data_IF_176206644895
#
_entry.id   IF_176206644895
#
_cell.length_a   1.000
_cell.length_b   1.000
_cell.length_c   1.000
_cell.angle_alpha   90.00
_cell.angle_beta   90.00
_cell.angle_gamma   90.00
#
_symmetry.space_group_name_H-M   'P 1'
#
loop_
_entity.id
_entity.type
_entity.pdbx_description
1 polymer ?
#
# COMPACT_ATOMS: atom_id res chain seq x y z
N UNK A 1 18.32 -51.20 -31.35
CA UNK A 1 18.55 -49.95 -31.36
C UNK A 1 17.89 -49.01 -30.80
N UNK A 2 17.68 -48.56 -29.42
CA UNK A 2 16.44 -47.92 -28.95
C UNK A 2 17.54 -46.82 -28.77
N UNK A 3 16.38 -45.45 -29.49
CA UNK A 3 16.66 -44.18 -29.76
C UNK A 3 16.18 -43.63 -28.29
N UNK A 4 16.88 -43.06 -27.82
CA UNK A 4 17.08 -42.09 -26.07
C UNK A 4 16.74 -40.63 -26.79
N UNK A 5 15.91 -40.48 -26.72
CA UNK A 5 15.34 -38.72 -26.70
C UNK A 5 15.95 -37.67 -26.10
N UNK A 6 17.18 -37.47 -26.03
CA UNK A 6 17.17 -36.36 -25.07
C UNK A 6 16.85 -35.19 -24.72
N UNK A 7 15.72 -34.95 -24.04
CA UNK A 7 14.78 -33.69 -23.88
C UNK A 7 15.98 -32.81 -23.55
N UNK A 8 16.49 -32.26 -24.49
CA UNK A 8 17.20 -30.50 -23.27
C UNK A 8 16.28 -29.66 -22.89
N UNK A 9 16.10 -29.34 -21.69
CA UNK A 9 15.11 -28.63 -21.19
C UNK A 9 16.11 -27.30 -21.40
N UNK A 10 16.37 -26.40 -22.01
CA UNK A 10 16.70 -25.10 -22.17
C UNK A 10 15.94 -24.49 -20.46
N UNK A 11 16.53 -24.27 -19.58
CA UNK A 11 16.43 -23.10 -18.47
C UNK A 11 16.45 -21.79 -18.97
N UNK A 12 15.56 -21.27 -19.90
CA UNK A 12 15.80 -20.00 -20.18
C UNK A 12 15.63 -19.46 -18.92
N UNK A 13 17.26 -18.49 -18.37
CA UNK A 13 16.69 -17.49 -17.01
C UNK A 13 15.90 -16.70 -17.45
N UNK A 14 14.74 -16.77 -16.70
CA UNK A 14 13.36 -15.86 -16.20
C UNK A 14 14.21 -14.82 -16.39
N UNK A 15 13.99 -13.93 -17.58
CA UNK A 15 14.25 -12.41 -17.87
C UNK A 15 12.34 -12.22 -17.43
N UNK A 16 12.58 -10.78 -16.27
CA UNK A 16 11.07 -10.35 -15.94
C UNK A 16 10.73 -10.33 -17.24
N UNK A 17 9.86 -10.64 -17.77
CA UNK A 17 8.93 -9.99 -19.18
C UNK A 17 8.44 -8.81 -18.53
N UNK A 18 8.26 -7.65 -18.85
CA UNK A 18 8.07 -6.44 -18.84
C UNK A 18 6.08 -6.89 -19.12
N UNK A 19 5.03 -6.58 -18.40
CA UNK A 19 3.88 -6.93 -18.08
C UNK A 19 3.46 -5.70 -19.30
N UNK A 20 3.10 -6.21 -20.44
CA UNK A 20 2.04 -5.16 -21.43
C UNK A 20 0.86 -5.14 -21.21
N UNK A 21 -0.24 -4.74 -21.76
CA UNK A 21 -1.74 -4.68 -22.14
C UNK A 21 -1.86 -5.66 -23.24
N UNK A 22 -1.51 -6.04 -23.64
CA UNK A 22 -1.37 -7.34 -24.36
C UNK A 22 -1.77 -8.77 -23.25
N UNK A 23 -1.20 -8.75 -22.69
CA UNK A 23 -1.41 -10.13 -21.18
C UNK A 23 -2.40 -9.96 -19.94
N UNK A 24 -3.19 -8.20 -19.96
CA UNK A 24 -4.54 -7.88 -19.49
C UNK A 24 -5.72 -8.14 -20.18
N UNK A 25 -5.77 -8.89 -21.10
CA UNK A 25 -7.06 -8.90 -21.69
C UNK A 25 -8.46 -9.35 -21.21
N UNK A 26 -8.51 -9.95 -20.11
CA UNK A 26 -9.42 -10.21 -19.34
C UNK A 26 -9.24 -9.59 -17.51
N UNK A 27 -11.07 -9.47 -17.09
CA UNK A 27 -10.59 -8.82 -15.95
C UNK A 27 -10.11 -9.70 -15.39
N UNK A 28 -10.08 -11.37 -15.05
CA UNK A 28 -9.25 -12.07 -14.35
C UNK A 28 -8.00 -12.09 -14.24
N UNK A 29 -7.41 -11.51 -15.51
CA UNK A 29 -5.87 -11.42 -15.37
C UNK A 29 -5.61 -10.14 -14.68
N UNK A 30 -6.03 -9.09 -15.09
CA UNK A 30 -6.25 -7.24 -14.91
C UNK A 30 -6.06 -7.81 -13.08
N UNK A 31 -7.46 -8.23 -12.18
CA UNK A 31 -7.71 -8.44 -10.86
C UNK A 31 -5.92 -9.09 -10.36
N UNK A 32 -5.93 -10.34 -11.04
CA UNK A 32 -4.21 -10.80 -10.27
C UNK A 32 -3.21 -10.18 -10.59
N UNK A 33 -2.85 -9.02 -11.96
CA UNK A 33 -1.63 -8.05 -11.52
C UNK A 33 -2.10 -7.11 -10.77
N UNK A 34 -3.56 -6.84 -10.45
CA UNK A 34 -3.52 -5.48 -9.47
C UNK A 34 -3.80 -6.13 -7.71
N UNK A 35 -3.91 -7.41 -7.57
CA UNK A 35 -3.16 -8.11 -6.27
C UNK A 35 -1.55 -7.98 -6.00
N UNK A 36 -1.19 -8.41 -7.25
CA UNK A 36 0.27 -8.62 -6.71
C UNK A 36 1.29 -7.48 -7.16
N UNK A 37 0.73 -6.42 -7.63
CA UNK A 37 1.01 -4.92 -7.69
C UNK A 37 0.98 -4.39 -6.02
N UNK A 38 -0.24 -5.38 -5.44
CA UNK A 38 -0.23 -4.12 -3.98
C UNK A 38 1.16 -4.33 -3.50
N UNK A 39 1.79 -5.71 -3.89
CA UNK A 39 2.42 -6.21 -2.63
C UNK A 39 3.52 -4.81 -3.05
N UNK A 40 3.96 -4.44 -4.13
CA UNK A 40 5.30 -2.91 -4.35
C UNK A 40 4.84 -2.05 -3.12
N UNK A 41 3.49 -2.31 -2.98
CA UNK A 41 3.66 -0.81 -2.01
C UNK A 41 3.39 -1.61 0.20
N UNK A 42 4.22 -1.53 0.48
CA UNK A 42 4.46 -1.93 2.21
C UNK A 42 3.49 -1.78 3.01
N UNK A 43 2.74 -0.37 2.81
CA UNK A 43 1.39 -0.38 3.44
C UNK A 43 0.52 -1.20 2.80
N UNK A 44 0.11 -2.08 1.79
CA UNK A 44 -0.72 -2.84 1.54
C UNK A 44 -0.13 -4.44 1.21
N UNK A 45 0.94 -4.28 1.41
CA UNK A 45 1.15 -5.83 1.37
C UNK A 45 0.55 -6.32 2.62
N UNK A 46 0.44 -7.53 2.02
CA UNK A 46 -0.36 -8.84 3.47
C UNK A 46 0.54 -8.92 4.25
N UNK A 47 1.99 -9.48 4.20
CA UNK A 47 3.33 -9.99 4.76
C UNK A 47 4.54 -8.61 4.62
N UNK A 48 4.36 -7.63 6.15
CA UNK A 48 5.38 -6.53 6.05
C UNK A 48 5.68 -6.80 7.66
N UNK A 49 6.45 -6.51 8.17
CA UNK A 49 7.09 -5.27 9.39
C UNK A 49 7.74 -4.05 8.80
N UNK A 50 7.44 -2.85 9.07
CA UNK A 50 8.01 -1.92 8.59
C UNK A 50 8.32 -1.03 9.38
N UNK A 51 9.03 0.12 9.26
CA UNK A 51 9.04 1.75 10.03
C UNK A 51 8.46 2.59 8.83
N UNK A 52 7.71 3.37 9.56
CA UNK A 52 7.02 4.16 8.30
C UNK A 52 7.06 5.38 9.69
N UNK A 53 7.45 6.64 8.24
CA UNK A 53 7.47 8.11 8.83
C UNK A 53 6.48 8.87 8.27
N UNK A 54 5.34 9.11 8.43
CA UNK A 54 3.81 9.85 7.70
C UNK A 54 4.34 11.53 8.30
N UNK A 55 4.02 12.24 7.38
CA UNK A 55 3.89 13.59 7.43
C UNK A 55 2.54 13.88 6.80
N UNK A 56 1.16 13.94 7.33
CA UNK A 56 0.15 14.62 7.57
C UNK A 56 0.39 16.06 6.87
N UNK A 57 -0.46 16.89 5.99
CA UNK A 57 -0.89 18.22 5.93
C UNK A 57 -2.08 18.76 5.75
N UNK A 58 -2.69 19.97 5.83
CA UNK A 58 -3.65 20.04 5.61
C UNK A 58 -3.82 21.64 4.74
N UNK A 59 -4.65 21.65 3.69
CA UNK A 59 -4.67 22.81 2.77
C UNK A 59 -3.26 23.45 2.36
N UNK A 60 -3.37 24.80 3.32
CA UNK A 60 -2.52 26.10 3.18
C UNK A 60 -1.01 25.38 3.55
N UNK A 61 -0.82 24.73 4.95
CA UNK A 61 0.40 24.14 5.38
C UNK A 61 1.20 23.23 4.63
N UNK A 62 0.08 22.37 3.30
CA UNK A 62 0.88 21.55 2.34
C UNK A 62 2.39 22.70 1.70
N UNK A 63 2.05 23.65 1.22
CA UNK A 63 2.59 24.83 0.37
C UNK A 63 3.83 25.20 1.08
N UNK A 64 3.69 25.40 2.25
CA UNK A 64 4.52 26.61 3.10
C UNK A 64 6.18 25.80 3.19
N UNK A 65 6.80 26.68 3.55
CA UNK A 65 8.74 26.20 3.48
C UNK A 65 8.29 25.77 5.13
N UNK A 66 7.24 25.76 5.93
CA UNK A 66 7.35 25.75 7.12
C UNK A 66 6.75 23.87 7.28
N UNK A 67 7.15 22.92 6.26
CA UNK A 67 6.42 21.76 6.52
C UNK A 67 7.52 21.21 7.11
N UNK A 68 8.14 21.41 7.75
CA UNK A 68 9.79 21.00 8.63
C UNK A 68 8.81 20.75 9.99
N UNK A 69 7.89 21.61 10.57
CA UNK A 69 7.19 21.62 12.16
C UNK A 69 6.06 21.06 11.97
N UNK A 70 5.52 20.23 11.11
CA UNK A 70 4.25 19.55 11.18
C UNK A 70 4.71 18.27 11.82
N UNK A 71 3.72 17.59 12.72
CA UNK A 71 3.80 16.76 13.26
C UNK A 71 4.05 15.45 12.54
N UNK A 72 5.29 15.05 12.31
CA UNK A 72 5.35 13.93 11.97
C UNK A 72 4.90 12.99 12.97
N UNK A 73 4.68 11.41 12.25
CA UNK A 73 4.22 10.70 13.38
C UNK A 73 5.24 9.25 12.73
N UNK A 74 5.52 8.70 13.61
CA UNK A 74 6.53 7.53 13.25
C UNK A 74 5.94 6.18 14.04
N UNK A 75 5.56 5.32 13.08
CA UNK A 75 4.78 4.00 12.95
C UNK A 75 5.74 3.03 13.05
N UNK A 76 5.64 1.46 13.41
CA UNK A 76 5.50 0.13 13.36
C UNK A 76 4.13 -0.43 12.80
N UNK A 77 4.23 -0.47 11.33
CA UNK A 77 3.61 -1.31 10.64
C UNK A 77 3.91 -2.87 10.95
N UNK A 78 2.88 -3.66 11.20
CA UNK A 78 2.87 -5.23 11.38
C UNK A 78 2.12 -5.79 10.42
N UNK A 79 1.57 -6.85 9.23
CA UNK A 79 0.94 -7.26 8.87
C UNK A 79 1.40 -8.81 8.50
N UNK A 80 -0.13 -9.90 9.02
CA UNK A 80 0.78 -11.03 8.93
C UNK A 80 -0.99 -11.42 8.13
N UNK A 81 -1.11 -11.78 7.10
CA UNK A 81 -2.31 -11.81 6.36
C UNK A 81 -3.19 -11.13 6.68
N UNK A 82 -4.64 -11.36 7.29
CA UNK A 82 -5.62 -10.45 7.34
C UNK A 82 -5.80 -9.77 8.63
N UNK A 83 -4.25 -9.92 9.38
CA UNK A 83 -4.23 -9.05 10.63
C UNK A 83 -2.99 -7.94 10.67
N UNK A 84 -3.19 -7.22 11.35
CA UNK A 84 -2.36 -5.58 11.46
C UNK A 84 -2.36 -5.13 12.35
N UNK A 85 -1.11 -4.70 13.18
CA UNK A 85 -0.86 -4.24 13.94
C UNK A 85 0.05 -2.79 13.30
N UNK A 86 -0.74 -1.99 14.01
CA UNK A 86 -0.04 -0.40 14.03
C UNK A 86 0.19 0.48 15.34
N UNK A 87 1.45 -0.14 15.90
CA UNK A 87 2.26 0.68 17.16
C UNK A 87 2.61 2.01 17.08
N UNK A 88 2.15 3.37 17.25
CA UNK A 88 2.83 4.57 17.02
C UNK A 88 4.01 5.15 17.74
N UNK A 89 5.58 4.93 17.41
CA UNK A 89 6.47 4.80 18.23
C UNK A 89 6.61 6.43 18.36
N UNK A 90 6.29 7.91 17.47
CA UNK A 90 6.55 8.93 17.82
C UNK A 90 5.38 9.63 17.27
N UNK A 91 5.28 11.13 18.02
CA UNK A 91 4.08 12.02 17.45
C UNK A 91 2.99 11.57 18.37
N UNK A 92 2.09 12.73 18.16
CA UNK A 92 0.87 13.01 18.91
C UNK A 92 -0.08 12.04 19.71
N UNK A 93 0.32 10.51 18.71
CA UNK A 93 -0.50 9.26 19.28
C UNK A 93 1.11 8.65 19.91
N UNK A 94 1.65 8.83 20.70
CA UNK A 94 3.03 7.78 20.67
C UNK A 94 2.47 7.01 21.93
N UNK A 95 3.05 5.90 21.72
CA UNK A 95 2.58 4.79 22.53
C UNK A 95 0.89 3.82 22.59
N UNK A 96 0.51 4.62 21.21
CA UNK A 96 -1.24 3.89 20.82
C UNK A 96 -0.83 3.09 20.47
N UNK A 97 -1.80 1.50 20.13
CA UNK A 97 -1.82 0.63 19.43
C UNK A 97 -3.29 0.31 18.79
N UNK A 98 -2.78 0.33 17.75
CA UNK A 98 -3.78 -0.35 16.63
C UNK A 98 -3.86 -1.70 16.20
N UNK A 99 -4.90 -2.41 16.70
CA UNK A 99 -5.05 -4.12 16.16
C UNK A 99 -6.20 -4.47 15.38
N UNK A 100 -6.02 -4.86 14.05
CA UNK A 100 -7.55 -5.59 13.27
C UNK A 100 -6.35 -6.66 13.41
N UNK A 101 -7.69 -7.61 13.30
CA UNK A 101 -8.26 -9.24 13.17
C UNK A 101 -9.43 -9.23 12.29
N UNK A 102 -9.35 -9.30 11.03
CA UNK A 102 -10.13 -9.60 10.33
C UNK A 102 -10.81 -8.02 10.23
N UNK A 103 -12.55 -8.42 10.57
CA UNK A 103 -12.98 -7.27 10.61
C UNK A 103 -13.06 -6.23 11.64
N UNK A 104 -12.66 -7.06 12.93
CA UNK A 104 -12.57 -6.20 14.05
C UNK A 104 -10.98 -5.45 14.34
N UNK A 105 -11.41 -4.07 14.94
CA UNK A 105 -10.45 -3.32 15.03
C UNK A 105 -10.16 -2.86 16.69
N UNK A 106 -9.69 -3.29 17.23
CA UNK A 106 -9.14 -2.57 18.18
C UNK A 106 -7.82 -1.56 18.78
N UNK A 107 -8.40 -0.18 19.55
CA UNK A 107 -7.92 1.11 19.64
C UNK A 107 -6.69 0.41 21.22
N UNK A 108 -5.74 0.75 21.26
CA UNK A 108 -5.18 -0.11 22.75
C UNK A 108 -4.24 2.05 23.70
N UNK A 109 -4.61 2.03 24.34
CA UNK A 109 -3.89 2.97 25.02
C UNK A 109 -1.87 2.56 24.81
N UNK A 110 -1.64 1.59 25.06
CA UNK A 110 0.10 0.85 24.61
C UNK A 110 -0.03 -0.67 24.16
N UNK A 111 0.71 -0.48 23.78
CA UNK A 111 1.00 -1.90 22.80
C UNK A 111 1.35 -2.76 23.78
N UNK A 112 2.25 -2.54 24.89
CA UNK A 112 2.76 -2.88 26.24
C UNK A 112 1.37 -3.73 26.87
N UNK A 113 0.28 -3.29 27.19
CA UNK A 113 -1.02 -3.74 27.97
C UNK A 113 -1.93 -4.32 26.95
N UNK A 114 -1.77 -5.53 26.85
CA UNK A 114 -2.36 -6.24 26.06
C UNK A 114 -3.36 -7.16 26.56
N UNK A 115 -3.05 -6.76 27.80
CA UNK A 115 -4.69 -7.15 28.82
C UNK A 115 -5.70 -6.06 28.24
N UNK A 116 -6.69 -7.24 27.91
CA UNK A 116 -7.92 -6.89 27.73
C UNK A 116 -8.91 -5.39 28.16
N UNK A 117 -8.47 -5.11 29.36
CA UNK A 117 -8.75 -3.97 29.84
C UNK A 117 -8.95 -2.68 29.12
N UNK A 118 -7.76 -2.36 28.20
CA UNK A 118 -7.39 -1.14 27.92
C UNK A 118 -7.62 -1.46 26.13
N UNK A 119 -8.50 -1.74 25.63
CA UNK A 119 -8.00 -1.87 24.33
C UNK A 119 -9.99 -1.35 24.07
N UNK A 120 -10.29 -0.40 23.41
CA UNK A 120 -11.74 -0.25 22.62
C UNK A 120 -11.89 -0.64 21.27
N UNK A 121 -12.77 -1.69 21.54
CA UNK A 121 -13.30 -2.03 20.10
C UNK A 121 -13.89 -0.57 19.28
N UNK A 122 -13.59 -0.80 17.66
CA UNK A 122 -13.70 0.63 16.95
C UNK A 122 -15.41 -0.08 16.08
N UNK A 123 -16.01 0.48 15.40
CA UNK A 123 -17.19 -0.16 14.34
C UNK A 123 -16.22 -0.31 13.44
N UNK A 124 -16.55 -1.12 12.62
CA UNK A 124 -15.45 -1.35 11.12
C UNK A 124 -15.51 -0.36 10.39
N UNK A 125 -16.48 0.42 10.39
CA UNK A 125 -16.08 1.80 9.22
C UNK A 125 -14.63 2.67 9.26
N UNK A 126 -14.32 2.55 10.75
CA UNK A 126 -13.39 3.73 11.09
C UNK A 126 -11.84 2.86 10.98
N UNK A 127 -11.56 2.21 10.40
CA UNK A 127 -10.45 1.39 10.37
C UNK A 127 -9.69 1.31 8.66
N UNK A 128 -10.45 1.89 8.05
CA UNK A 128 -10.31 1.88 6.48
C UNK A 128 -8.91 2.27 6.45
N UNK A 129 -9.34 3.48 7.08
CA UNK A 129 -7.99 5.39 7.28
C UNK A 129 -7.36 5.23 8.04
N UNK A 130 -6.48 5.12 7.65
CA UNK A 130 -5.07 5.56 8.67
C UNK A 130 -5.07 6.58 9.15
N UNK A 131 -5.61 6.80 10.49
CA UNK A 131 -5.99 7.82 11.55
C UNK A 131 -5.61 8.92 11.09
N UNK A 132 -5.62 10.36 11.12
CA UNK A 132 -5.16 11.63 10.78
C UNK A 132 -4.16 11.61 9.64
N UNK A 133 -4.42 10.63 8.67
CA UNK A 133 -4.08 10.78 7.13
C UNK A 133 -4.90 10.91 6.24
N UNK A 134 -5.31 11.02 4.60
CA UNK A 134 -6.21 10.44 4.08
C UNK A 134 -6.03 9.22 3.22
N UNK A 135 -5.19 8.39 3.51
CA UNK A 135 -4.77 6.65 3.49
C UNK A 135 -6.07 6.11 3.70
N UNK A 136 -6.46 5.26 2.56
CA UNK A 136 -7.87 4.85 3.11
C UNK A 136 -7.42 2.84 2.14
N UNK A 137 -7.63 1.94 3.04
CA UNK A 137 -7.24 0.77 2.21
C UNK A 137 -7.90 0.64 1.50
N UNK A 138 -9.14 0.77 1.59
CA UNK A 138 -10.70 0.45 0.67
C UNK A 138 -10.67 0.66 -0.65
N UNK A 139 -9.42 1.79 -0.87
CA UNK A 139 -9.38 2.39 -2.07
C UNK A 139 -8.74 1.27 -2.83
N UNK A 140 -7.69 0.45 -2.38
CA UNK A 140 -7.22 -0.77 -3.04
C UNK A 140 -8.15 -1.58 -3.47
N UNK A 141 -8.97 -2.36 -2.61
CA UNK A 141 -9.50 -2.97 -2.18
C UNK A 141 -10.83 -3.28 -3.60
N UNK A 142 -11.38 -1.61 -3.72
CA UNK A 142 -12.11 -1.27 -4.71
C UNK A 142 -11.85 -1.65 -6.46
N UNK A 143 -10.68 -1.91 -6.29
CA UNK A 143 -9.77 -2.08 -7.71
C UNK A 143 -10.30 -3.27 -8.12
N UNK A 144 -9.97 -4.74 -7.49
CA UNK A 144 -10.35 -6.28 -7.74
C UNK A 144 -11.65 -6.66 -7.36
N UNK A 145 -12.75 -5.35 -7.70
CA UNK A 145 -14.06 -6.12 -7.59
C UNK A 145 -14.38 -6.69 -8.61
N UNK A 146 -15.15 -7.60 -8.23
CA UNK A 146 -15.70 -8.03 -9.34
C UNK A 146 -16.76 -7.36 -10.43
N UNK A 147 -17.48 -6.78 -10.10
CA UNK A 147 -18.40 -5.50 -10.71
C UNK A 147 -17.50 -4.24 -11.86
N UNK A 148 -16.36 -4.97 -11.75
CA UNK A 148 -15.43 -3.86 -12.27
C UNK A 148 -15.15 -3.84 -13.92
N UNK A 149 -15.39 -3.32 -14.83
CA UNK A 149 -15.04 -3.07 -16.07
C UNK A 149 -13.41 -2.25 -16.23
N UNK A 150 -12.78 -2.79 -17.00
CA UNK A 150 -11.20 -2.57 -16.80
C UNK A 150 -11.22 -2.19 -18.70
N UNK A 151 -9.97 -1.22 -18.75
CA UNK A 151 -9.64 -1.34 -20.23
C UNK A 151 -8.08 -0.78 -20.02
N UNK A 152 -6.79 -1.04 -21.29
CA UNK A 152 -5.57 -1.34 -20.79
C UNK A 152 -5.02 -0.11 -22.39
N UNK A 153 -4.14 0.70 -22.29
CA UNK A 153 -3.51 1.69 -23.35
C UNK A 153 -2.33 1.65 -22.80
N UNK A 154 -1.13 1.14 -23.84
CA UNK A 154 -0.08 1.53 -23.81
C UNK A 154 0.19 2.72 -24.26
N UNK A 155 1.32 3.40 -23.35
CA UNK A 155 1.44 4.96 -23.78
C UNK A 155 2.63 5.30 -24.52
N UNK A 156 2.08 5.59 -26.17
CA UNK A 156 3.23 6.29 -26.96
C UNK A 156 4.45 6.85 -26.61
N UNK A 157 3.78 8.22 -25.86
CA UNK A 157 5.03 9.37 -25.63
C UNK A 157 5.88 8.71 -24.14
N UNK A 158 5.28 7.32 -23.46
CA UNK A 158 5.94 7.15 -22.45
C UNK A 158 6.15 5.51 -22.36
N UNK A 159 7.12 5.01 -23.38
CA UNK A 159 7.20 3.65 -23.51
C UNK A 159 8.14 2.95 -22.15
N UNK A 160 7.34 1.72 -21.30
CA UNK A 160 7.82 1.10 -20.21
C UNK A 160 6.64 2.04 -19.57
N UNK A 161 5.63 2.55 -19.85
CA UNK A 161 4.33 2.71 -18.85
C UNK A 161 3.10 2.35 -19.87
N UNK A 162 2.57 1.47 -18.59
CA UNK A 162 0.49 1.76 -19.39
C UNK A 162 0.17 2.11 -18.25
N UNK A 163 -1.90 2.59 -18.69
CA UNK A 163 -2.59 3.16 -18.67
C UNK A 163 -3.59 2.05 -18.62
N UNK A 164 -4.25 2.04 -17.00
CA UNK A 164 -5.11 0.83 -16.77
C UNK A 164 -6.53 1.94 -16.50
N UNK A 165 -7.64 1.87 -16.89
CA UNK A 165 -8.84 2.49 -16.39
C UNK A 165 -9.44 1.68 -16.03
N UNK A 166 -10.50 1.58 -15.01
CA UNK A 166 -11.10 0.85 -13.88
C UNK A 166 -12.56 1.57 -13.70
N UNK A 167 -13.30 1.32 -14.22
CA UNK A 167 -14.87 1.60 -14.09
C UNK A 167 -15.16 0.80 -12.67
N UNK A 168 -15.57 2.05 -11.62
CA UNK A 168 -16.13 0.79 -10.71
C UNK A 168 -17.59 1.13 -10.43
N UNK A 169 -18.50 -0.02 -10.07
CA UNK A 169 -19.70 -0.06 -9.42
C UNK A 169 -20.75 0.73 -8.24
N UNK A 170 -20.50 1.46 -7.84
CA UNK A 170 -21.69 1.51 -6.39
C UNK A 170 -20.52 1.52 -4.97
N UNK A 171 -20.00 2.62 -5.47
CA UNK A 171 -18.87 3.24 -4.58
C UNK A 171 -18.79 4.78 -4.35
N UNK A 172 -17.58 4.96 -3.56
CA UNK A 172 -17.11 6.28 -3.52
C UNK A 172 -16.90 7.01 -4.86
N UNK A 173 -16.73 6.37 -5.85
CA UNK A 173 -15.63 6.66 -6.88
C UNK A 173 -16.09 5.55 -8.17
N UNK A 174 -16.21 6.16 -9.06
CA UNK A 174 -17.05 5.81 -10.25
C UNK A 174 -15.93 5.39 -11.43
N UNK A 175 -15.00 5.82 -11.67
CA UNK A 175 -13.54 5.85 -11.88
C UNK A 175 -12.08 6.04 -11.44
N UNK A 176 -11.05 4.83 -11.49
CA UNK A 176 -10.03 4.77 -11.74
C UNK A 176 -8.82 5.01 -12.68
N UNK A 177 -8.32 6.13 -12.64
CA UNK A 177 -6.99 5.88 -13.67
C UNK A 177 -5.49 5.58 -13.39
N UNK A 178 -5.45 4.31 -13.60
CA UNK A 178 -4.19 3.92 -12.87
C UNK A 178 -2.73 4.05 -14.05
N UNK A 179 -1.75 4.47 -13.53
CA UNK A 179 -0.43 4.43 -14.73
C UNK A 179 0.55 3.19 -13.66
N UNK A 180 1.00 2.39 -14.54
CA UNK A 180 1.78 1.55 -14.28
C UNK A 180 3.23 1.64 -15.08
N UNK A 181 4.33 1.24 -14.07
CA UNK A 181 5.84 0.70 -14.19
C UNK A 181 5.95 -0.69 -14.85
N UNK A 182 5.77 -0.88 -16.36
CA UNK A 182 5.73 -2.31 -16.82
C UNK A 182 6.54 -2.61 -16.21
N UNK A 183 7.87 -2.73 -16.23
CA UNK A 183 9.32 -3.59 -16.18
C UNK A 183 9.13 -3.67 -14.77
N UNK A 184 8.00 -3.06 -13.73
CA UNK A 184 8.70 -3.38 -12.31
C UNK A 184 7.17 -3.17 -11.65
N UNK A 185 6.17 -3.34 -12.36
CA UNK A 185 4.81 -3.16 -11.95
C UNK A 185 4.19 -3.25 -10.62
N UNK A 186 5.01 -1.94 -10.60
CA UNK A 186 4.13 -0.46 -9.52
C UNK A 186 3.54 0.33 -10.38
N UNK A 187 2.14 0.29 -9.04
CA UNK A 187 1.53 1.82 -9.81
C UNK A 187 2.33 3.03 -9.42
N UNK A 188 2.93 3.69 -10.43
CA UNK A 188 3.23 5.31 -10.18
C UNK A 188 1.77 6.11 -10.20
N UNK A 189 1.12 5.95 -10.70
CA UNK A 189 -0.15 6.75 -10.24
C UNK A 189 -1.86 6.23 -10.17
N UNK A 190 -2.11 6.06 -8.88
CA UNK A 190 -3.02 6.13 -8.54
C UNK A 190 -4.35 7.26 -9.24
N UNK A 191 -5.50 7.65 -9.76
CA UNK A 191 -6.38 8.83 -9.80
C UNK A 191 -7.73 8.45 -9.79
N UNK A 192 -8.25 8.74 -8.90
CA UNK A 192 -9.83 8.66 -8.46
C UNK A 192 -10.85 9.49 -8.51
N UNK A 193 -11.61 8.98 -9.34
CA UNK A 193 -12.38 9.85 -9.62
C UNK A 193 -13.72 9.91 -9.29
N UNK A 194 -15.36 10.86 -9.52
CA UNK A 194 -16.48 11.13 -8.89
C UNK A 194 -17.14 11.69 -9.84
N UNK A 195 -17.90 11.53 -10.90
CA UNK A 195 -18.66 12.65 -11.43
C UNK A 195 -17.50 13.35 -12.61
N UNK A 196 -16.43 12.66 -13.06
CA UNK A 196 -15.34 12.94 -13.44
C UNK A 196 -14.78 13.88 -12.95
N UNK A 197 -14.47 13.84 -11.51
CA UNK A 197 -14.02 15.22 -10.84
C UNK A 197 -13.03 14.05 -10.01
N UNK A 198 -11.56 14.66 -10.36
CA UNK A 198 -10.18 14.24 -9.50
C UNK A 198 -10.54 14.02 -7.57
N UNK A 199 -10.69 13.19 -7.11
CA UNK A 199 -11.07 13.34 -6.14
C UNK A 199 -9.48 12.69 -4.95
N UNK A 200 -8.96 11.81 -5.42
CA UNK A 200 -7.72 11.17 -4.65
C UNK A 200 -6.54 10.84 -5.64
N UNK A 201 -5.71 10.96 -5.40
CA UNK A 201 -4.16 10.52 -6.07
C UNK A 201 -3.57 9.82 -5.23
N UNK A 202 -3.38 8.72 -5.44
CA UNK A 202 -1.85 8.06 -4.80
C UNK A 202 -0.63 8.13 -5.76
N UNK A 203 0.68 8.56 -5.54
CA UNK A 203 1.83 8.93 -6.17
C UNK A 203 2.76 8.11 -5.34
N UNK A 204 3.57 7.08 -6.46
CA UNK A 204 4.74 6.97 -5.93
C UNK A 204 5.58 7.37 -6.83
N UNK A 205 7.28 7.21 -6.51
CA UNK A 205 8.08 7.74 -7.59
C UNK A 205 9.33 6.91 -7.29
N UNK A 206 9.63 6.87 -8.92
CA UNK A 206 10.46 5.93 -9.82
C UNK A 206 12.30 5.75 -8.81
N UNK A 207 12.73 7.04 -8.38
CA UNK A 207 13.72 7.03 -7.58
C UNK A 207 13.44 7.01 -6.53
N UNK A 208 12.88 6.56 -5.57
CA UNK A 208 12.44 6.21 -4.48
C UNK A 208 12.64 4.56 -4.38
N UNK A 209 12.34 3.51 -5.51
CA UNK A 209 11.82 2.07 -5.67
C UNK A 209 12.95 1.40 -4.94
N UNK A 210 12.81 0.27 -4.47
CA UNK A 210 14.00 -0.13 -4.16
C UNK A 210 13.71 -1.65 -4.34
N UNK A 211 14.98 -2.74 -4.75
CA UNK A 211 14.52 -4.13 -5.18
C UNK A 211 14.90 -4.60 -4.38
N UNK A 212 14.30 -5.37 -3.45
CA UNK A 212 14.38 -6.23 -2.53
C UNK A 212 13.83 -8.25 -2.86
N UNK A 213 14.78 -8.99 -2.80
CA UNK A 213 14.40 -10.24 -3.32
C UNK A 213 13.76 -10.81 -4.50
N UNK A 214 14.05 -10.01 -5.34
CA UNK A 214 13.85 -9.71 -6.42
C UNK A 214 12.24 -8.94 -7.04
N UNK A 215 11.80 -8.18 -5.91
CA UNK A 215 10.37 -7.38 -5.76
C UNK A 215 11.08 -5.75 -6.11
N UNK A 216 10.19 -5.38 -6.21
CA UNK A 216 10.01 -3.73 -6.66
C UNK A 216 9.07 -3.03 -5.14
N UNK A 217 9.88 -2.42 -4.33
CA UNK A 217 9.44 -1.94 -3.26
C UNK A 217 9.55 -0.14 -3.66
N UNK A 218 7.94 0.74 -3.53
CA UNK A 218 8.12 2.06 -3.52
C UNK A 218 8.48 2.45 -1.91
N UNK A 219 9.65 3.08 -1.43
CA UNK A 219 9.84 3.67 -0.50
C UNK A 219 9.54 4.87 -0.05
N UNK A 220 8.22 5.40 -0.81
CA UNK A 220 7.97 7.00 -1.18
C UNK A 220 6.52 6.37 -1.44
N UNK A 221 5.43 7.16 -0.79
CA UNK A 221 4.15 7.28 -1.11
C UNK A 221 3.77 8.90 -0.58
N UNK A 222 3.13 9.32 -1.52
CA UNK A 222 2.17 10.96 -1.34
C UNK A 222 1.06 10.38 -1.76
N UNK A 223 -0.20 10.80 -1.00
CA UNK A 223 -1.82 11.08 -1.15
C UNK A 223 -1.90 12.26 -0.85
N UNK A 224 -2.99 12.79 -1.85
CA UNK A 224 -3.91 13.72 -2.11
C UNK A 224 -4.80 13.49 -2.29
N UNK A 225 -5.97 14.46 -1.39
CA UNK A 225 -7.22 14.18 -1.69
C UNK A 225 -7.95 15.69 -1.86
N UNK A 226 -8.93 16.03 -2.39
CA UNK A 226 -9.94 17.01 -2.24
C UNK A 226 -11.17 16.84 -1.12
N UNK A 227 -11.98 17.94 -1.10
CA UNK A 227 -12.71 17.28 0.09
C UNK A 227 -14.12 18.02 -0.41
N UNK A 228 -15.47 17.32 -0.69
CA UNK A 228 -17.03 17.24 -1.19
C UNK A 228 -16.49 18.04 -2.46
N UNK A 229 -16.95 19.03 -2.94
CA UNK A 229 -16.97 19.33 -4.81
C UNK A 229 -16.20 20.39 -4.81
N UNK A 230 -14.76 20.28 -3.98
CA UNK A 230 -13.68 21.27 -4.16
C UNK A 230 -12.66 20.27 -5.05
N UNK A 231 -12.17 21.08 -6.61
CA UNK A 231 -11.39 20.97 -7.36
C UNK A 231 -9.85 20.93 -6.82
N UNK A 232 -9.56 21.53 -5.73
CA UNK A 232 -7.98 21.84 -5.11
C UNK A 232 -8.17 20.80 -4.33
N UNK A 233 -6.55 20.18 -4.11
CA UNK A 233 -6.37 19.24 -3.09
C UNK A 233 -5.98 19.80 -1.90
N UNK A 234 -6.86 19.57 -0.89
CA UNK A 234 -6.85 20.14 0.89
C UNK A 234 -6.12 19.29 1.85
N UNK A 235 -5.79 18.45 1.41
CA UNK A 235 -5.27 17.34 2.18
C UNK A 235 -4.42 16.69 1.95
N UNK A 236 -3.04 16.19 2.09
CA UNK A 236 -1.78 15.50 1.45
C UNK A 236 -1.02 14.84 2.64
N UNK A 237 -0.60 13.10 2.30
CA UNK A 237 -0.43 12.46 3.02
C UNK A 237 0.97 12.20 2.32
N UNK A 238 2.30 12.51 3.32
CA UNK A 238 3.92 11.73 2.94
C UNK A 238 3.80 10.59 3.54
N UNK A 239 4.52 9.28 3.43
CA UNK A 239 4.94 8.39 3.69
C UNK A 239 6.25 7.74 2.96
N UNK A 240 7.07 7.67 4.30
CA UNK A 240 8.66 7.24 3.69
C UNK A 240 8.27 6.47 4.95
N UNK A 241 9.61 4.97 4.04
CA UNK A 241 10.09 3.74 4.96
C UNK A 241 11.27 4.51 5.42
N UNK A 242 11.23 4.12 7.21
CA UNK A 242 12.42 5.11 7.74
C UNK A 242 13.32 4.15 7.33
N UNK A 243 14.75 4.90 7.10
CA UNK A 243 15.77 4.45 7.49
C UNK A 243 16.41 4.64 8.66
N UNK A 244 17.68 3.51 9.09
CA UNK A 244 18.77 2.72 10.03
C UNK A 244 20.06 3.70 9.31
N UNK A 245 20.57 4.15 9.57
CA UNK A 245 21.86 4.45 8.44
C UNK A 245 21.43 3.99 7.18
N UNK A 246 22.51 3.25 6.33
CA UNK A 246 21.88 2.94 4.78
C UNK A 246 20.76 1.63 4.67
N UNK A 247 20.46 1.23 5.84
CA UNK A 247 19.13 0.63 5.79
C UNK A 247 18.15 0.73 5.86
N UNK A 248 16.74 -0.10 5.26
CA UNK A 248 15.21 0.33 5.58
C UNK A 248 15.05 -0.14 6.53
N UNK A 249 14.20 0.03 7.53
CA UNK A 249 13.34 -1.04 8.10
C UNK A 249 11.98 -1.53 7.74
N UNK A 250 12.27 -2.21 6.74
CA UNK A 250 11.80 -3.08 6.41
C UNK A 250 11.83 -4.70 5.76
N UNK A 251 11.35 -5.51 6.33
CA UNK A 251 11.18 -7.02 6.40
C UNK A 251 9.88 -7.41 5.68
N UNK A 252 10.42 -8.33 4.35
CA UNK A 252 9.41 -8.54 3.62
C UNK A 252 8.53 -10.01 4.23
N UNK A 253 8.78 -10.37 5.12
CA UNK A 253 8.80 -11.59 5.95
C UNK A 253 9.08 -10.88 7.04
N UNK A 254 7.98 -11.30 7.92
CA UNK A 254 7.84 -10.37 9.43
C UNK A 254 8.81 -11.01 10.65
N UNK A 255 8.89 -12.66 10.01
CA UNK A 255 10.42 -13.19 10.89
C UNK A 255 11.06 -12.85 10.67
N UNK A 256 11.43 -12.26 9.69
CA UNK A 256 12.91 -11.93 10.12
C UNK A 256 13.68 -10.46 10.11
N UNK A 257 11.86 -9.81 10.87
CA UNK A 257 12.35 -8.54 12.18
C UNK A 257 12.74 -9.00 13.37
N UNK A 258 14.04 -8.47 13.63
CA UNK A 258 14.54 -8.82 14.82
C UNK A 258 13.64 -8.46 16.25
N UNK A 259 12.98 -7.36 15.86
CA UNK A 259 12.03 -6.77 17.01
C UNK A 259 11.07 -7.57 17.14
N UNK A 260 10.55 -8.47 16.64
CA UNK A 260 9.80 -9.73 16.60
C UNK A 260 9.90 -11.14 17.24
N UNK A 261 11.43 -11.52 17.03
CA UNK A 261 12.21 -12.94 17.48
C UNK A 261 11.76 -13.03 18.80
N UNK A 262 11.27 -12.25 19.76
CA UNK A 262 10.90 -12.79 21.29
C UNK A 262 9.01 -13.09 21.62
N UNK A 263 8.39 -11.72 20.69
CA UNK A 263 7.26 -12.26 20.38
C UNK A 263 6.70 -13.81 20.17
N UNK A 264 5.74 -14.21 21.16
CA UNK A 264 5.03 -15.17 20.05
C UNK A 264 4.08 -14.80 19.39
N UNK A 265 3.47 -15.48 18.44
CA UNK A 265 2.17 -15.30 17.36
C UNK A 265 1.23 -14.54 18.04
N UNK A 266 1.14 -15.35 19.37
CA UNK A 266 -0.42 -14.82 20.32
C UNK A 266 0.47 -13.34 20.99
N UNK A 267 1.41 -13.05 20.77
CA UNK A 267 1.43 -11.73 21.60
C UNK A 267 1.86 -10.55 20.55
N UNK A 268 1.85 -11.37 19.13
CA UNK A 268 1.91 -10.19 18.09
C UNK A 268 0.36 -9.64 17.75
N UNK A 269 -0.23 -10.22 17.59
CA UNK A 269 -1.76 -9.83 17.87
C UNK A 269 -2.42 -10.33 19.07
N UNK A 270 -3.60 -10.16 19.92
CA UNK A 270 -4.11 -10.24 21.24
C UNK A 270 -4.69 -11.49 20.68
N UNK A 271 -4.63 -12.29 21.64
CA UNK A 271 -5.29 -13.47 21.13
C UNK A 271 -6.58 -13.51 22.65
N UNK A 272 -7.66 -13.00 22.31
CA UNK A 272 -8.83 -13.40 23.11
C UNK A 272 -9.96 -12.50 22.36
#
# INVERSE_FOLDING_TARGET
MKFVSLLTFLLIPGCCLAITCDELQSPTQVRVFLERSKDSNPILRRNVSTTLEISPCEKEACNSKNRKEQQKEVLHLLRLDDNSRVHFLKGSRSSQCLIQRGERLLGCAACSELANEACRSYPDSSITRLQGTNIDSRDFSLLESESNTYSCDELEKNPGFFKLEIGISGAEYDQVIAFFDETREIPVTLNFFTDGILRKVYRTFPKYYLQIDKQWISTVLRVRSTRGNEKAFVAETLVYIQRDGNKYNLYLDPKNDPRLKNMSPSNLFITN
#
